data_IF_100302836039
#
_entry.id   IF_100302836039
#
_cell.length_a   1.000
_cell.length_b   1.000
_cell.length_c   1.000
_cell.angle_alpha   90.00
_cell.angle_beta   90.00
_cell.angle_gamma   90.00
#
_symmetry.space_group_name_H-M   'P 1'
#
loop_
_entity.id
_entity.type
_entity.pdbx_description
1 polymer ?
#
# COMPACT_ATOMS: atom_id res chain seq x y z
N UNK A 1 -95.96 31.44 6.15
CA UNK A 1 -95.75 30.47 4.24
C UNK A 1 -94.59 30.62 3.44
N UNK A 2 -94.70 29.53 2.65
CA UNK A 2 -93.56 29.16 1.79
C UNK A 2 -92.17 28.72 2.29
N UNK A 3 -91.80 27.64 2.05
CA UNK A 3 -90.77 26.52 2.13
C UNK A 3 -90.21 26.92 1.06
N UNK A 4 -88.68 26.70 1.07
CA UNK A 4 -87.70 26.25 0.00
C UNK A 4 -87.05 25.41 0.20
N UNK A 5 -86.66 24.17 0.16
CA UNK A 5 -85.58 22.96 -0.06
C UNK A 5 -84.26 23.18 -0.68
N UNK A 6 -83.27 22.87 0.14
CA UNK A 6 -81.98 23.24 -0.45
C UNK A 6 -81.65 21.44 -0.72
N UNK A 7 -81.28 21.03 -1.90
CA UNK A 7 -80.51 19.82 -2.33
C UNK A 7 -79.03 19.58 -2.34
N UNK A 8 -78.88 18.99 -1.39
CA UNK A 8 -77.60 18.15 -1.23
C UNK A 8 -77.02 18.04 -1.89
N UNK A 9 -75.92 17.94 -2.64
CA UNK A 9 -74.96 17.53 -3.52
C UNK A 9 -73.53 16.72 -3.01
N UNK A 10 -73.83 15.20 -3.27
CA UNK A 10 -72.50 14.64 -2.27
C UNK A 10 -71.31 14.80 -3.41
N UNK A 11 -70.09 15.32 -2.86
CA UNK A 11 -69.17 15.82 -3.64
C UNK A 11 -68.65 13.94 -3.29
N UNK A 12 -67.96 13.49 -4.27
CA UNK A 12 -67.07 11.89 -4.17
C UNK A 12 -65.61 12.46 -4.14
N UNK A 13 -65.19 12.67 -3.26
CA UNK A 13 -63.68 12.39 -3.17
C UNK A 13 -62.73 11.66 -3.77
N UNK A 14 -62.28 11.39 -5.21
CA UNK A 14 -61.42 10.01 -5.56
C UNK A 14 -60.05 10.49 -4.65
N UNK A 15 -59.75 9.63 -3.99
CA UNK A 15 -58.18 9.73 -3.39
C UNK A 15 -57.57 8.43 -4.52
N UNK A 16 -56.78 9.47 -5.21
CA UNK A 16 -55.62 8.69 -6.15
C UNK A 16 -54.34 8.11 -5.44
N UNK A 17 -54.08 6.63 -5.00
CA UNK A 17 -53.00 6.54 -4.30
C UNK A 17 -51.73 6.02 -5.44
N UNK A 18 -51.23 7.06 -5.50
CA UNK A 18 -50.12 6.88 -6.14
C UNK A 18 -48.80 5.86 -5.28
N UNK A 19 -48.37 4.89 -6.07
CA UNK A 19 -47.64 3.59 -6.01
C UNK A 19 -46.78 4.74 -6.56
N UNK A 20 -45.73 4.91 -5.44
CA UNK A 20 -43.78 5.03 -5.70
C UNK A 20 -43.72 3.71 -5.65
N UNK A 21 -43.02 3.48 -6.75
CA UNK A 21 -42.31 2.73 -7.31
C UNK A 21 -40.96 2.43 -6.53
N UNK A 22 -40.55 2.09 -5.47
CA UNK A 22 -39.46 1.99 -5.04
C UNK A 22 -38.28 1.71 -5.64
N UNK A 23 -37.79 2.16 -6.51
CA UNK A 23 -36.25 1.57 -7.21
C UNK A 23 -35.11 1.32 -5.87
N UNK A 24 -35.14 -0.02 -5.92
CA UNK A 24 -34.43 -0.55 -5.00
C UNK A 24 -33.32 -0.60 -5.53
N UNK A 25 -32.08 0.41 -4.57
CA UNK A 25 -30.71 0.92 -5.52
C UNK A 25 -30.20 -1.07 -6.02
N UNK A 26 -29.73 -1.02 -6.85
CA UNK A 26 -28.90 -2.27 -6.92
C UNK A 26 -27.61 -2.53 -6.28
N UNK A 27 -27.70 -3.40 -5.23
CA UNK A 27 -26.51 -3.87 -4.72
C UNK A 27 -25.48 -4.01 -5.29
N UNK A 28 -24.25 -2.80 -5.39
CA UNK A 28 -22.93 -2.79 -5.90
C UNK A 28 -22.63 -4.81 -5.83
N UNK A 29 -22.64 -5.38 -6.93
CA UNK A 29 -21.47 -6.51 -6.66
C UNK A 29 -20.50 -5.86 -5.67
N UNK A 30 -20.26 -6.48 -4.72
CA UNK A 30 -18.53 -6.42 -4.07
C UNK A 30 -17.51 -6.65 -4.96
N UNK A 31 -16.32 -6.08 -4.98
CA UNK A 31 -15.56 -6.92 -5.45
C UNK A 31 -14.88 -7.46 -5.22
N UNK A 32 -14.40 -8.33 -6.39
CA UNK A 32 -13.96 -9.67 -5.74
C UNK A 32 -13.11 -10.22 -7.34
N UNK A 33 -11.88 -11.16 -6.51
CA UNK A 33 -11.26 -11.08 -7.76
C UNK A 33 -11.81 -12.22 -8.66
N UNK A 34 -11.08 -12.17 -9.98
CA UNK A 34 -11.34 -13.57 -11.47
C UNK A 34 -11.79 -14.66 -10.71
N UNK A 35 -12.50 -15.61 -11.23
CA UNK A 35 -12.51 -17.03 -11.31
C UNK A 35 -11.07 -17.44 -11.77
N UNK A 36 -10.79 -17.93 -10.36
CA UNK A 36 -9.09 -19.14 -10.72
C UNK A 36 -8.08 -17.91 -9.75
N UNK A 37 -8.23 -16.95 -9.13
CA UNK A 37 -7.59 -16.04 -8.48
C UNK A 37 -8.31 -16.04 -7.01
N UNK A 38 -9.36 -16.73 -6.55
CA UNK A 38 -9.84 -16.31 -5.57
C UNK A 38 -9.03 -16.34 -4.17
N UNK A 39 -7.70 -16.88 -4.20
CA UNK A 39 -6.56 -16.57 -3.05
C UNK A 39 -6.37 -15.69 -2.74
N UNK A 40 -6.43 -14.76 -3.71
CA UNK A 40 -6.01 -13.26 -3.29
C UNK A 40 -6.87 -12.44 -2.07
N UNK A 41 -6.35 -12.00 -1.61
CA UNK A 41 -7.40 -11.30 -0.65
C UNK A 41 -8.04 -9.64 -1.26
N UNK A 42 -9.03 -9.36 -0.85
CA UNK A 42 -9.85 -8.23 -1.49
C UNK A 42 -9.73 -7.22 -0.32
N UNK A 43 -9.56 -5.93 -0.16
CA UNK A 43 -9.32 -5.15 1.16
C UNK A 43 -10.64 -5.21 2.60
N UNK A 44 -11.84 -6.19 1.86
CA UNK A 44 -12.60 -6.58 3.31
C UNK A 44 -11.62 -7.82 3.81
N UNK A 45 -11.06 -8.31 3.22
CA UNK A 45 -10.91 -9.93 3.61
C UNK A 45 -9.32 -9.64 4.36
N UNK A 46 -8.47 -8.54 3.86
CA UNK A 46 -7.21 -8.21 4.34
C UNK A 46 -7.30 -7.83 5.69
N UNK A 47 -8.65 -6.91 6.03
CA UNK A 47 -8.73 -5.99 7.31
C UNK A 47 -9.39 -7.24 7.91
N UNK A 48 -10.10 -8.32 7.93
CA UNK A 48 -10.45 -9.14 8.20
C UNK A 48 -9.27 -10.20 9.15
N UNK A 49 -8.36 -9.95 7.90
CA UNK A 49 -7.21 -10.93 8.46
C UNK A 49 -6.51 -10.18 9.17
N UNK A 50 -6.00 -9.06 9.38
CA UNK A 50 -5.35 -8.30 10.15
C UNK A 50 -5.90 -7.83 11.82
N UNK A 51 -7.56 -8.26 11.48
CA UNK A 51 -8.40 -8.11 13.05
C UNK A 51 -8.34 -9.32 13.34
N UNK A 52 -8.04 -10.58 12.75
CA UNK A 52 -7.72 -11.62 12.97
C UNK A 52 -5.88 -11.97 14.12
N UNK A 53 -5.42 -11.47 13.03
CA UNK A 53 -4.19 -11.28 13.94
C UNK A 53 -3.75 -10.22 15.30
N UNK A 54 -4.15 -9.54 15.20
CA UNK A 54 -4.04 -8.63 16.41
C UNK A 54 -4.84 -9.39 17.42
N UNK A 55 -6.35 -9.48 17.05
CA UNK A 55 -6.89 -10.27 18.24
C UNK A 55 -6.49 -11.74 18.59
N UNK A 56 -5.64 -12.94 17.71
CA UNK A 56 -5.28 -13.55 18.42
C UNK A 56 -3.73 -13.70 19.32
N UNK A 57 -3.21 -12.62 19.13
CA UNK A 57 -1.99 -12.25 19.67
C UNK A 57 -2.02 -10.63 20.66
N UNK A 58 -2.65 -10.14 21.13
CA UNK A 58 -3.04 -8.99 21.58
C UNK A 58 -1.61 -8.16 22.37
N UNK A 59 -0.73 -9.13 22.69
CA UNK A 59 0.57 -8.95 23.36
C UNK A 59 1.49 -8.84 22.40
N UNK A 60 1.64 -8.44 21.27
CA UNK A 60 2.52 -8.33 20.17
C UNK A 60 2.13 -8.30 19.03
N UNK A 61 0.82 -7.80 18.45
CA UNK A 61 0.13 -7.10 17.47
C UNK A 61 -0.92 -6.49 18.02
N UNK A 62 -0.65 -4.79 17.25
CA UNK A 62 -2.07 -3.71 17.51
C UNK A 62 -2.32 -3.16 15.83
N UNK A 63 -3.63 -3.84 15.37
CA UNK A 63 -4.56 -2.58 14.06
C UNK A 63 -4.40 -1.54 14.78
N UNK A 64 -4.52 -0.28 13.55
CA UNK A 64 -4.58 0.85 13.72
C UNK A 64 -5.10 1.06 12.21
N UNK A 65 -4.86 2.49 11.99
CA UNK A 65 -4.62 3.14 10.86
C UNK A 65 -3.67 4.69 10.57
N UNK A 66 -3.00 4.89 9.74
CA UNK A 66 -2.66 5.27 9.17
C UNK A 66 -3.57 7.40 8.84
N UNK A 67 -4.31 6.89 8.17
CA UNK A 67 -5.41 7.77 7.96
C UNK A 67 -6.34 7.23 6.48
N UNK A 68 -7.07 7.70 5.73
CA UNK A 68 -7.38 7.11 4.62
C UNK A 68 -7.37 7.81 3.50
N UNK A 69 -7.85 6.78 2.66
CA UNK A 69 -7.83 6.77 0.94
C UNK A 69 -8.30 8.08 0.78
N UNK A 70 -8.54 8.36 -0.83
CA UNK A 70 -9.60 9.34 -1.40
C UNK A 70 -10.85 8.46 -0.74
N UNK A 71 -11.45 7.44 -1.62
CA UNK A 71 -13.03 7.33 -1.33
C UNK A 71 -13.31 6.81 0.61
N UNK A 72 -12.25 6.85 1.24
CA UNK A 72 -12.66 7.11 2.71
C UNK A 72 -12.22 5.54 3.79
N UNK A 73 -11.86 4.34 2.84
CA UNK A 73 -10.95 3.29 3.11
C UNK A 73 -9.92 3.35 4.28
N UNK A 74 -10.23 3.01 4.94
CA UNK A 74 -8.82 2.95 5.94
C UNK A 74 -7.26 2.19 5.39
N UNK A 75 -6.25 3.07 6.01
CA UNK A 75 -4.97 2.77 5.33
C UNK A 75 -4.78 2.12 6.90
N UNK A 76 -4.67 0.60 6.29
CA UNK A 76 -4.56 -0.30 7.83
C UNK A 76 -2.98 0.00 8.21
N UNK A 77 -2.74 -0.18 9.12
CA UNK A 77 -1.42 -0.60 9.87
C UNK A 77 -1.73 -1.16 11.49
N UNK A 78 -0.37 -2.06 11.05
CA UNK A 78 0.47 -2.93 12.16
C UNK A 78 1.34 -2.76 12.56
N UNK A 79 1.20 -2.81 13.84
CA UNK A 79 2.35 -2.48 14.84
C UNK A 79 2.91 -4.54 15.52
N UNK A 80 3.51 -4.60 14.85
CA UNK A 80 4.42 -5.95 15.66
C UNK A 80 5.50 -5.25 16.65
N UNK A 81 5.43 -5.78 17.95
CA UNK A 81 6.44 -5.92 18.59
C UNK A 81 6.40 -6.74 19.86
N UNK A 82 7.43 -6.96 21.06
CA UNK A 82 7.36 -7.79 22.28
C UNK A 82 6.15 -7.52 23.22
N UNK A 83 6.53 -6.46 22.78
CA UNK A 83 5.19 -5.40 24.06
C UNK A 83 4.45 -4.28 23.08
N UNK A 84 3.91 -4.58 22.25
CA UNK A 84 3.00 -3.63 21.43
C UNK A 84 2.15 -2.93 21.66
N UNK A 85 1.44 -2.86 22.87
CA UNK A 85 1.04 -1.40 23.35
C UNK A 85 1.58 -0.34 23.80
N UNK A 86 3.20 -0.49 24.10
CA UNK A 86 4.11 -0.09 24.66
C UNK A 86 5.27 0.90 23.52
N UNK A 87 5.42 1.85 23.81
CA UNK A 87 6.79 2.38 23.61
C UNK A 87 8.12 2.42 23.76
N UNK A 88 8.90 1.71 23.57
CA UNK A 88 10.14 1.15 24.48
C UNK A 88 11.55 1.82 23.68
N UNK A 89 11.15 2.50 22.74
CA UNK A 89 12.41 3.21 21.80
C UNK A 89 12.87 2.45 20.82
N UNK A 90 12.62 1.12 21.00
CA UNK A 90 13.29 0.00 19.86
C UNK A 90 13.49 0.93 18.51
N UNK A 91 14.07 0.43 17.43
CA UNK A 91 14.85 0.95 16.15
C UNK A 91 13.13 0.02 15.68
N UNK A 92 12.77 0.98 14.10
CA UNK A 92 11.65 0.85 13.82
C UNK A 92 11.78 0.30 12.23
N UNK A 93 11.03 -0.65 11.76
CA UNK A 93 11.13 -1.13 10.27
C UNK A 93 9.73 -1.07 9.92
N UNK A 94 9.66 -0.35 8.52
CA UNK A 94 8.33 -0.09 7.52
C UNK A 94 8.42 -0.88 6.69
N UNK A 95 7.15 -1.95 6.46
CA UNK A 95 6.69 -2.06 5.18
C UNK A 95 5.67 -1.67 4.23
N UNK A 96 5.72 -1.20 3.22
CA UNK A 96 4.48 -1.09 2.65
C UNK A 96 3.98 -1.42 0.86
N UNK A 97 2.91 -1.94 1.28
CA UNK A 97 2.69 -2.38 0.01
C UNK A 97 1.14 -2.11 -0.88
N UNK A 98 1.51 -2.52 -2.08
CA UNK A 98 0.04 -2.03 -3.18
C UNK A 98 0.28 -0.62 -2.86
N UNK A 99 0.99 0.07 -3.50
CA UNK A 99 1.38 1.59 -4.34
C UNK A 99 0.66 1.72 -5.59
N UNK A 100 0.32 0.49 -6.34
CA UNK A 100 0.20 0.55 -7.73
C UNK A 100 -0.80 -0.78 -7.47
N UNK A 101 -2.34 -0.29 -7.99
CA UNK A 101 -3.33 -1.29 -7.59
C UNK A 101 -3.42 -2.47 -8.22
N UNK A 102 -2.56 -2.32 -9.38
CA UNK A 102 -2.85 -3.83 -10.02
C UNK A 102 -1.38 -5.11 -9.39
N UNK A 103 -1.21 -4.38 -8.18
CA UNK A 103 -0.03 -5.12 -7.73
C UNK A 103 -0.58 -5.75 -6.72
N UNK A 104 -1.21 -6.74 -6.94
CA UNK A 104 -2.31 -7.67 -5.61
C UNK A 104 -0.93 -8.47 -5.05
N UNK A 105 -0.28 -9.33 -5.42
CA UNK A 105 1.13 -9.95 -5.43
C UNK A 105 1.61 -9.18 -3.79
N UNK A 106 1.32 -8.17 -3.96
CA UNK A 106 2.32 -7.02 -2.57
C UNK A 106 1.19 -7.91 -1.51
N UNK A 107 -0.04 -6.93 -1.54
CA UNK A 107 -0.51 -7.08 -0.37
C UNK A 107 -0.51 -8.64 0.45
N UNK A 108 -0.80 -9.43 -0.67
CA UNK A 108 -0.07 -10.90 -0.20
C UNK A 108 1.00 -10.83 0.58
N UNK A 109 2.01 -10.52 -0.08
CA UNK A 109 3.41 -10.12 0.74
C UNK A 109 3.24 -9.55 2.05
N UNK A 110 2.58 -8.54 2.20
CA UNK A 110 2.37 -7.71 3.39
C UNK A 110 1.55 -7.90 4.41
N UNK A 111 0.63 -9.39 4.22
CA UNK A 111 -0.12 -9.93 4.56
C UNK A 111 0.76 -11.00 5.32
N UNK A 112 1.18 -11.93 4.33
CA UNK A 112 2.50 -12.99 4.91
C UNK A 112 3.13 -12.24 6.02
N UNK A 113 4.02 -10.90 5.88
CA UNK A 113 5.23 -10.64 6.83
C UNK A 113 4.35 -10.98 8.29
N UNK A 114 3.04 -9.95 8.15
CA UNK A 114 1.95 -10.25 9.28
C UNK A 114 1.56 -11.50 10.19
N UNK A 115 1.60 -11.96 9.14
CA UNK A 115 1.04 -13.62 10.22
C UNK A 115 2.02 -14.65 9.96
N UNK A 116 3.64 -14.40 9.57
CA UNK A 116 4.87 -15.09 9.72
C UNK A 116 5.04 -14.42 11.25
N UNK A 117 4.86 -13.41 11.39
CA UNK A 117 5.82 -12.36 12.90
C UNK A 117 4.75 -12.98 13.84
N UNK A 118 3.49 -13.26 13.99
CA UNK A 118 2.54 -12.99 15.24
C UNK A 118 2.43 -14.31 15.22
N UNK A 119 2.61 -15.28 14.03
CA UNK A 119 2.16 -16.99 14.54
C UNK A 119 3.57 -17.35 14.49
N UNK A 120 4.47 -17.08 14.67
CA UNK A 120 6.10 -17.74 14.22
C UNK A 120 6.67 -17.30 16.11
N UNK A 121 6.25 -16.01 16.61
CA UNK A 121 6.64 -15.89 17.58
C UNK A 121 6.76 -16.37 18.81
N UNK A 122 6.17 -17.83 18.93
CA UNK A 122 5.87 -18.33 20.23
C UNK A 122 6.66 -19.34 19.95
N UNK A 123 6.73 -19.78 18.57
CA UNK A 123 7.90 -21.39 18.35
C UNK A 123 8.77 -21.26 17.60
N UNK A 124 9.34 -19.91 16.91
CA UNK A 124 10.40 -19.25 15.62
C UNK A 124 11.57 -18.68 16.65
N UNK A 125 12.80 -19.21 17.81
CA UNK A 125 13.39 -18.23 17.67
C UNK A 125 14.28 -17.19 17.32
N UNK A 126 13.96 -17.19 15.85
CA UNK A 126 14.68 -16.12 15.15
C UNK A 126 13.50 -15.48 15.01
N UNK A 127 12.40 -15.49 14.37
CA UNK A 127 11.47 -14.75 14.47
C UNK A 127 11.14 -13.83 15.85
N UNK A 128 10.90 -14.55 17.28
CA UNK A 128 11.27 -14.14 18.39
C UNK A 128 12.13 -12.76 18.57
N UNK A 129 13.55 -13.44 18.32
CA UNK A 129 14.46 -12.16 18.31
C UNK A 129 14.04 -11.11 17.73
N UNK A 130 14.04 -11.00 16.33
CA UNK A 130 13.64 -9.84 15.51
C UNK A 130 12.77 -8.97 16.05
N UNK A 131 11.18 -9.53 17.05
CA UNK A 131 10.28 -9.44 17.22
C UNK A 131 10.77 -8.42 18.93
N UNK A 132 11.68 -9.22 19.50
CA UNK A 132 12.29 -8.75 20.62
C UNK A 132 13.18 -7.56 20.65
N UNK A 133 13.42 -7.15 19.37
CA UNK A 133 14.59 -6.18 19.45
C UNK A 133 14.15 -5.07 18.42
N UNK A 134 13.04 -5.42 17.66
CA UNK A 134 12.77 -3.94 16.75
C UNK A 134 11.31 -3.91 16.62
N UNK A 135 10.37 -2.86 16.66
CA UNK A 135 9.09 -2.56 15.89
C UNK A 135 8.66 -3.05 14.49
N UNK A 136 7.82 -3.51 14.40
CA UNK A 136 7.98 -3.74 12.92
C UNK A 136 6.43 -3.55 12.45
N UNK A 137 6.21 -2.23 11.57
CA UNK A 137 5.39 -1.54 11.26
C UNK A 137 4.97 -2.35 9.65
N UNK A 138 3.57 -2.87 9.04
CA UNK A 138 3.26 -2.96 7.95
C UNK A 138 1.94 -2.51 7.79
N UNK A 139 2.17 -1.85 6.18
CA UNK A 139 0.87 -1.25 5.98
C UNK A 139 0.70 -2.17 4.39
N UNK A 140 -0.54 -3.18 4.90
CA UNK A 140 -0.68 -4.04 3.72
C UNK A 140 -1.08 -3.27 2.29
N UNK A 141 -1.48 -2.05 2.14
CA UNK A 141 -2.65 -1.86 0.82
C UNK A 141 -2.32 -0.28 1.00
N UNK A 142 -1.36 0.26 0.37
CA UNK A 142 -1.08 1.92 0.54
C UNK A 142 -2.28 2.40 -0.64
N UNK A 143 -2.97 2.00 -1.60
CA UNK A 143 -3.69 2.08 -2.31
C UNK A 143 -5.09 1.02 -2.62
N UNK A 144 -5.89 1.31 -1.98
CA UNK A 144 -6.78 0.38 -1.12
C UNK A 144 -8.06 0.86 -2.42
N UNK A 145 -8.44 2.06 -2.81
CA UNK A 145 -9.60 2.55 -3.63
C UNK A 145 -9.10 1.62 -4.66
N UNK A 146 -7.67 2.07 -5.74
CA UNK A 146 -7.14 1.50 -7.03
C UNK A 146 -7.79 -0.12 -6.70
N UNK A 147 -6.97 -0.69 -5.87
CA UNK A 147 -7.29 -1.94 -5.93
C UNK A 147 -8.43 -2.80 -5.58
N UNK A 148 -9.47 -2.30 -4.97
CA UNK A 148 -10.79 -2.41 -4.99
C UNK A 148 -11.51 -2.14 -6.77
N UNK A 149 -10.93 -1.02 -7.23
CA UNK A 149 -11.22 -1.04 -8.72
C UNK A 149 -10.74 -1.49 -9.70
N UNK A 150 -9.68 -2.28 -9.30
CA UNK A 150 -8.77 -3.00 -10.27
C UNK A 150 -9.55 -4.24 -10.28
N UNK A 151 -10.44 -5.00 -9.44
CA UNK A 151 -10.70 -6.45 -9.42
C UNK A 151 -12.51 -5.97 -9.31
N UNK A 152 -12.87 -4.63 -9.59
CA UNK A 152 -14.17 -4.14 -9.93
C UNK A 152 -14.96 -5.13 -10.76
N UNK A 153 -15.09 -5.78 -11.12
CA UNK A 153 -15.52 -6.98 -12.47
C UNK A 153 -15.49 -8.41 -13.03
N UNK A 154 -15.50 -8.69 -13.85
CA UNK A 154 -15.22 -9.81 -14.06
C UNK A 154 -13.97 -10.07 -14.38
N UNK A 155 -13.22 -9.22 -15.21
CA UNK A 155 -11.94 -9.58 -15.55
C UNK A 155 -10.75 -7.93 -14.58
N UNK A 156 -9.81 -8.31 -14.42
CA UNK A 156 -9.01 -7.25 -14.52
C UNK A 156 -8.86 -5.67 -15.03
N UNK A 157 -8.98 -4.99 -14.43
CA UNK A 157 -8.69 -3.73 -15.29
C UNK A 157 -7.37 -2.88 -15.89
N UNK A 158 -6.76 -3.56 -15.04
CA UNK A 158 -4.86 -3.09 -15.16
C UNK A 158 -4.95 -1.53 -14.75
N UNK A 159 -5.22 -1.50 -13.62
CA UNK A 159 -5.46 -0.13 -13.06
C UNK A 159 -4.07 0.09 -12.24
N UNK A 160 -3.62 1.55 -12.54
CA UNK A 160 -2.40 1.42 -11.68
C UNK A 160 -2.31 2.64 -10.37
N UNK A 161 -3.44 3.81 -10.64
CA UNK A 161 -3.18 4.96 -9.92
C UNK A 161 -4.01 4.98 -8.67
N UNK A 162 -4.31 5.61 -7.76
CA UNK A 162 -5.71 6.08 -7.11
C UNK A 162 -6.66 6.11 -7.78
N UNK A 163 -7.69 6.95 -7.04
CA UNK A 163 -8.91 7.44 -7.57
C UNK A 163 -9.45 8.44 -7.22
N UNK A 164 -8.78 9.15 -6.79
CA UNK A 164 -9.30 10.44 -7.06
C UNK A 164 -9.60 11.32 -8.35
N UNK A 165 -10.43 11.80 -8.15
CA UNK A 165 -10.79 12.65 -9.98
C UNK A 165 -9.54 13.65 -10.04
N UNK A 166 -8.97 14.11 -11.24
CA UNK A 166 -8.17 14.97 -11.59
C UNK A 166 -8.88 16.00 -12.55
N UNK A 167 -9.20 16.00 -13.35
CA UNK A 167 -9.43 16.77 -14.70
C UNK A 167 -10.43 16.01 -15.18
N UNK A 168 -11.65 16.62 -15.41
CA UNK A 168 -12.80 15.91 -16.33
C UNK A 168 -13.15 14.72 -16.00
N UNK A 169 -12.87 13.73 -17.17
CA UNK A 169 -12.79 12.26 -17.23
C UNK A 169 -11.59 11.40 -16.41
N UNK A 170 -10.47 12.27 -16.13
CA UNK A 170 -9.19 12.00 -15.42
C UNK A 170 -9.03 11.41 -14.38
N UNK A 171 -9.02 10.14 -14.15
CA UNK A 171 -8.93 9.76 -12.88
C UNK A 171 -7.80 9.48 -12.10
N UNK A 172 -7.36 9.47 -11.21
CA UNK A 172 -5.44 8.63 -10.35
C UNK A 172 -4.26 9.55 -10.41
N UNK A 173 -3.68 9.70 -9.50
CA UNK A 173 -2.59 9.89 -9.55
C UNK A 173 -1.75 8.90 -9.56
N UNK A 174 -0.38 8.48 -9.58
CA UNK A 174 0.97 7.61 -9.17
C UNK A 174 1.15 7.82 -8.23
N UNK A 175 1.12 6.68 -7.16
CA UNK A 175 0.85 7.24 -5.72
C UNK A 175 2.82 7.23 -5.54
N UNK A 176 3.42 6.71 -6.70
CA UNK A 176 4.83 6.50 -6.13
C UNK A 176 5.27 7.17 -7.23
N UNK A 177 4.80 8.39 -7.51
CA UNK A 177 5.19 9.54 -8.09
C UNK A 177 4.66 11.04 -7.66
N UNK A 178 4.20 10.94 -6.23
CA UNK A 178 3.80 12.06 -5.34
C UNK A 178 4.33 12.14 -4.42
N UNK A 179 5.72 11.71 -3.80
CA UNK A 179 6.64 12.23 -2.93
C UNK A 179 7.35 13.10 -2.88
N UNK A 180 7.57 13.70 -1.98
CA UNK A 180 8.17 15.18 -1.81
C UNK A 180 9.65 15.59 -2.16
N UNK A 181 9.97 14.39 -2.15
CA UNK A 181 11.70 14.54 -2.04
C UNK A 181 11.96 14.50 -4.01
N UNK A 182 12.72 15.67 -4.41
CA UNK A 182 12.84 15.47 -5.74
C UNK A 182 11.93 15.53 -6.80
N UNK A 183 10.38 15.83 -6.45
CA UNK A 183 9.38 15.88 -7.03
C UNK A 183 9.46 16.49 -8.19
N UNK A 184 8.97 16.01 -9.77
CA UNK A 184 9.19 16.50 -10.74
C UNK A 184 10.31 17.40 -11.02
N UNK A 185 11.14 16.63 -10.98
CA UNK A 185 12.70 17.11 -10.97
C UNK A 185 13.16 16.66 -12.68
N UNK A 186 12.74 15.76 -12.66
CA UNK A 186 13.82 15.06 -13.72
C UNK A 186 13.47 14.24 -14.80
N UNK A 187 12.27 14.15 -15.20
CA UNK A 187 11.30 13.57 -16.34
C UNK A 187 11.20 12.39 -15.80
N UNK A 188 11.07 11.80 -14.69
CA UNK A 188 10.78 10.57 -14.88
C UNK A 188 9.51 10.58 -14.12
N UNK A 189 8.88 11.52 -14.01
CA UNK A 189 7.43 11.61 -13.82
C UNK A 189 6.60 12.47 -14.96
N UNK A 190 5.48 12.48 -14.90
CA UNK A 190 4.59 12.97 -16.06
C UNK A 190 3.52 14.29 -15.56
N UNK A 191 3.36 14.94 -16.27
CA UNK A 191 2.12 16.08 -15.84
C UNK A 191 0.72 16.28 -16.62
N UNK A 192 0.84 14.99 -17.36
CA UNK A 192 -0.63 14.71 -17.80
C UNK A 192 -1.35 13.84 -17.05
N UNK A 193 -2.77 13.87 -16.71
CA UNK A 193 -3.49 13.31 -15.97
C UNK A 193 -3.97 11.84 -16.65
N UNK A 194 -3.45 11.58 -18.01
CA UNK A 194 -4.05 10.81 -18.64
C UNK A 194 -2.98 10.01 -18.55
N UNK A 195 -2.12 10.22 -18.21
CA UNK A 195 -0.50 9.33 -17.93
C UNK A 195 -0.87 8.11 -17.08
N UNK A 196 -0.46 7.33 -17.06
CA UNK A 196 -0.06 5.82 -16.06
C UNK A 196 0.98 6.90 -14.70
N UNK A 197 1.73 7.40 -15.07
CA UNK A 197 3.01 8.12 -14.14
C UNK A 197 2.69 9.50 -14.09
N UNK A 198 1.20 10.40 -13.91
CA UNK A 198 0.83 11.19 -13.31
C UNK A 198 1.27 11.38 -12.00
N UNK A 199 2.26 12.75 -11.80
CA UNK A 199 2.67 12.61 -10.70
C UNK A 199 1.39 13.67 -9.32
N UNK A 200 0.72 13.74 -9.70
CA UNK A 200 -0.18 15.02 -9.38
C UNK A 200 -0.15 16.51 -9.73
N UNK A 201 -0.93 17.18 -9.03
CA UNK A 201 -0.97 18.66 -9.49
C UNK A 201 0.26 19.53 -8.07
N UNK A 202 0.57 18.73 -6.97
CA UNK A 202 1.65 18.78 -6.29
C UNK A 202 2.72 17.68 -5.45
N UNK A 203 3.37 17.77 -5.11
CA UNK A 203 3.74 17.06 -4.23
C UNK A 203 3.17 16.38 -3.05
N UNK A 204 2.92 15.46 -2.42
CA UNK A 204 1.91 14.92 -1.18
C UNK A 204 0.38 15.83 -2.02
N UNK A 205 -0.12 15.71 -2.86
CA UNK A 205 -1.80 16.25 -3.61
C UNK A 205 -2.52 14.95 -2.60
N UNK A 206 -2.01 13.56 -2.92
CA UNK A 206 -2.87 12.69 -2.41
C UNK A 206 -3.02 12.15 -1.18
N UNK A 207 -4.09 12.04 -0.59
CA UNK A 207 -4.57 11.63 1.10
C UNK A 207 -3.52 10.47 1.47
N UNK A 208 -3.24 9.21 0.28
CA UNK A 208 -2.49 8.18 0.81
C UNK A 208 -1.50 8.66 0.76
N UNK A 209 -0.63 9.13 0.24
CA UNK A 209 0.94 9.84 0.21
C UNK A 209 1.08 10.98 1.26
N UNK A 210 0.23 11.54 1.84
CA UNK A 210 0.34 12.55 3.07
C UNK A 210 -0.43 11.62 4.29
N UNK A 211 -0.96 10.81 4.38
CA UNK A 211 -1.63 9.60 5.34
C UNK A 211 0.20 8.62 5.64
N UNK A 212 0.99 8.67 4.82
CA UNK A 212 2.22 7.42 5.13
C UNK A 212 3.29 8.49 5.32
N UNK A 213 2.90 9.65 4.68
CA UNK A 213 4.05 10.23 5.20
C UNK A 213 4.32 11.15 6.03
N UNK A 214 2.87 11.73 7.09
CA UNK A 214 2.95 11.97 8.57
C UNK A 214 2.91 10.69 9.46
N UNK A 215 2.49 9.92 9.23
CA UNK A 215 2.72 8.49 10.19
C UNK A 215 4.37 8.33 10.59
N UNK A 216 5.41 8.35 9.19
CA UNK A 216 7.27 8.11 8.72
C UNK A 216 7.57 9.65 9.83
N UNK A 217 6.87 10.89 9.72
CA UNK A 217 7.33 12.10 10.02
C UNK A 217 6.89 11.92 11.62
N UNK A 218 5.90 11.61 12.03
CA UNK A 218 5.50 11.36 13.40
C UNK A 218 6.26 9.99 14.72
N UNK A 219 7.12 9.45 13.48
CA UNK A 219 8.27 8.29 14.12
C UNK A 219 9.50 9.35 14.43
N UNK A 220 9.81 10.24 14.19
CA UNK A 220 10.90 11.31 14.78
C UNK A 220 11.08 11.85 15.88
N UNK A 221 11.69 11.17 17.07
CA UNK A 221 11.59 11.88 18.08
C UNK A 221 13.44 12.02 18.39
N UNK A 222 13.16 13.64 19.56
CA UNK A 222 14.30 13.97 19.95
C UNK A 222 15.65 14.72 18.75
N UNK A 223 14.72 14.79 17.54
CA UNK A 223 15.56 14.86 16.05
C UNK A 223 16.55 13.49 15.37
N UNK A 224 15.67 12.52 16.04
CA UNK A 224 16.26 11.32 15.07
C UNK A 224 15.00 10.41 14.69
N UNK A 225 14.95 10.16 13.45
CA UNK A 225 14.09 9.47 12.60
C UNK A 225 14.38 7.83 13.36
N UNK A 226 12.90 7.29 14.30
CA UNK A 226 13.01 5.63 14.35
C UNK A 226 13.58 4.77 13.65
N UNK A 227 12.34 4.91 12.44
CA UNK A 227 12.00 4.04 11.12
C UNK A 227 13.92 4.30 10.68
N UNK A 228 13.85 2.94 10.59
CA UNK A 228 15.60 3.02 10.07
C UNK A 228 15.67 2.36 9.17
N UNK A 229 14.85 1.87 8.83
CA UNK A 229 14.94 0.77 7.37
C UNK A 229 13.54 0.50 7.16
N UNK A 230 13.14 0.38 5.59
CA UNK A 230 11.79 0.04 4.90
C UNK A 230 12.01 -0.63 3.74
N UNK A 231 11.03 -1.69 3.30
CA UNK A 231 10.83 -1.77 2.08
C UNK A 231 9.61 -1.78 1.38
N UNK A 232 9.63 -1.01 0.37
CA UNK A 232 8.15 -0.84 -0.57
C UNK A 232 7.92 -1.95 -1.78
N UNK A 233 7.28 -3.05 -1.30
CA UNK A 233 7.02 -4.06 -2.75
C UNK A 233 5.82 -3.71 -3.56
N UNK A 234 6.32 -4.10 -4.67
CA UNK A 234 5.66 -3.96 -6.19
C UNK A 234 5.62 -5.30 -6.96
N UNK A 235 5.14 -5.31 -7.86
CA UNK A 235 5.83 -6.32 -9.26
C UNK A 235 5.72 -5.20 -10.53
N UNK A 236 6.30 -6.21 -11.33
CA UNK A 236 7.22 -7.18 -11.81
C UNK A 236 8.49 -6.85 -11.97
N UNK A 237 9.43 -7.59 -11.58
CA UNK A 237 10.69 -7.37 -12.15
C UNK A 237 11.65 -9.03 -11.72
N UNK A 238 11.53 -9.33 -10.58
CA UNK A 238 12.47 -9.61 -9.47
C UNK A 238 13.79 -9.30 -9.11
N UNK A 239 13.38 -7.76 -8.76
CA UNK A 239 14.71 -6.76 -8.56
C UNK A 239 14.43 -6.44 -7.20
N UNK A 240 15.76 -6.27 -7.02
CA UNK A 240 16.06 -5.05 -5.17
C UNK A 240 17.02 -4.08 -5.61
N UNK A 241 16.14 -2.94 -5.51
CA UNK A 241 16.13 -1.68 -5.94
C UNK A 241 16.73 -0.58 -4.91
N UNK A 242 17.50 0.47 -5.26
CA UNK A 242 18.17 1.61 -3.75
C UNK A 242 17.90 3.05 -4.69
N UNK A 243 17.82 3.44 -3.84
CA UNK A 243 18.14 5.19 -4.45
C UNK A 243 19.52 5.26 -5.08
N UNK A 244 19.41 5.92 -6.07
CA UNK A 244 18.45 6.79 -6.07
C UNK A 244 17.78 7.02 -7.27
N UNK A 245 16.40 6.89 -7.56
CA UNK A 245 15.77 6.88 -8.86
C UNK A 245 15.95 8.08 -9.60
N UNK A 246 15.98 9.23 -9.58
CA UNK A 246 16.46 10.61 -10.05
C UNK A 246 17.31 10.82 -10.86
N UNK A 247 18.36 10.06 -10.40
CA UNK A 247 19.85 10.44 -10.92
C UNK A 247 20.49 9.60 -11.61
N UNK A 248 20.95 9.01 -12.35
CA UNK A 248 21.78 8.00 -12.92
C UNK A 248 23.51 7.84 -11.76
N UNK A 249 23.81 9.16 -11.31
CA UNK A 249 24.59 9.03 -10.42
C UNK A 249 24.87 8.20 -9.52
N UNK A 250 25.72 7.47 -8.96
CA UNK A 250 25.73 6.70 -7.73
C UNK A 250 25.57 7.23 -6.81
N UNK A 251 25.71 8.38 -6.86
CA UNK A 251 25.69 8.95 -4.96
C UNK A 251 25.52 10.18 -5.57
N UNK A 252 23.96 10.38 -5.22
CA UNK A 252 23.13 11.94 -5.63
C UNK A 252 23.29 13.07 -4.42
N UNK A 253 22.82 14.34 -4.52
CA UNK A 253 22.79 15.21 -3.83
C UNK A 253 22.28 14.17 -1.79
N UNK A 254 23.19 14.42 -1.35
CA UNK A 254 23.12 13.78 0.18
C UNK A 254 23.14 12.55 0.12
N UNK A 255 23.80 11.77 -0.31
CA UNK A 255 24.62 10.46 -0.85
C UNK A 255 25.72 10.44 -0.50
N UNK A 256 26.75 9.80 0.33
CA UNK A 256 27.97 9.86 0.77
C UNK A 256 28.48 8.16 0.15
N UNK A 257 29.83 8.49 -0.37
CA UNK A 257 30.16 6.90 -1.31
C UNK A 257 29.86 5.76 -0.21
N UNK A 258 30.02 5.67 1.15
CA UNK A 258 30.03 4.94 1.76
C UNK A 258 28.40 4.55 2.25
N UNK A 259 27.26 5.62 2.57
CA UNK A 259 26.18 5.27 1.91
C UNK A 259 25.33 4.55 1.01
N UNK A 260 25.85 4.88 -0.23
CA UNK A 260 25.64 3.97 -1.50
C UNK A 260 26.44 2.58 -0.78
N UNK A 261 28.08 2.67 -0.48
CA UNK A 261 27.92 1.65 -0.40
C UNK A 261 27.46 0.22 0.38
N UNK A 262 26.58 1.03 1.18
CA UNK A 262 25.72 -0.11 2.68
C UNK A 262 24.59 -0.13 1.88
N UNK A 263 24.19 1.15 1.14
CA UNK A 263 22.80 0.31 -0.09
C UNK A 263 23.15 -1.17 -0.96
N UNK A 264 23.75 -1.08 -1.92
CA UNK A 264 24.96 -2.19 -2.14
C UNK A 264 24.94 -3.06 -1.58
N UNK A 265 25.58 -3.80 -0.68
CA UNK A 265 25.80 -4.54 0.52
C UNK A 265 24.69 -5.09 1.03
N UNK A 266 24.02 -4.44 1.45
CA UNK A 266 22.03 -4.99 1.77
C UNK A 266 21.84 -5.28 0.84
N UNK A 267 21.47 -4.25 -0.48
CA UNK A 267 20.42 -5.09 -1.46
C UNK A 267 21.05 -6.51 -1.71
N UNK A 268 22.49 -6.08 -2.27
CA UNK A 268 22.88 -7.44 -2.70
C UNK A 268 22.76 -8.72 -2.09
N UNK A 269 22.84 -8.23 -0.52
CA UNK A 269 22.52 -9.53 0.65
C UNK A 269 21.41 -10.14 0.45
N UNK A 270 20.18 -9.14 0.13
CA UNK A 270 18.69 -9.69 0.27
C UNK A 270 18.40 -10.40 -1.40
N UNK A 271 18.79 -9.67 -2.34
CA UNK A 271 19.03 -10.26 -3.28
C UNK A 271 19.42 -11.83 -3.49
N UNK A 272 20.34 -12.15 -2.62
CA UNK A 272 21.03 -13.24 -2.84
C UNK A 272 19.91 -14.52 -2.09
N UNK A 273 19.44 -14.06 -1.46
CA UNK A 273 18.26 -14.98 -1.07
C UNK A 273 17.25 -15.53 -1.72
N UNK A 274 16.28 -14.43 -2.60
CA UNK A 274 15.41 -14.83 -3.08
C UNK A 274 15.79 -15.00 -5.03
N UNK A 275 17.30 -14.83 -5.08
CA UNK A 275 17.14 -14.72 -6.37
C UNK A 275 16.97 -13.64 -7.41
N UNK A 276 16.56 -12.80 -6.59
CA UNK A 276 16.44 -11.25 -7.28
C UNK A 276 17.99 -10.57 -8.19
N UNK A 277 17.86 -10.15 -8.67
CA UNK A 277 18.60 -8.65 -9.67
C UNK A 277 18.66 -7.61 -8.58
N UNK A 278 20.24 -7.40 -7.79
CA UNK A 278 20.10 -6.09 -7.18
C UNK A 278 20.92 -4.76 -8.06
N UNK A 279 20.68 -3.63 -8.14
CA UNK A 279 20.61 -2.68 -8.69
C UNK A 279 20.15 -1.39 -8.25
N UNK A 280 20.98 -0.12 -8.88
CA UNK A 280 20.06 1.10 -8.25
C UNK A 280 18.56 1.63 -9.05
N UNK A 281 18.35 2.37 -8.56
CA UNK A 281 16.30 2.65 -9.52
C UNK A 281 16.49 2.97 -10.85
N UNK A 282 17.45 4.05 -10.65
CA UNK A 282 17.65 4.79 -12.18
C UNK A 282 18.23 3.49 -13.14
N UNK A 283 18.64 2.58 -12.88
CA UNK A 283 19.52 1.35 -13.49
C UNK A 283 17.85 1.00 -14.57
N UNK A 284 16.69 0.86 -13.91
CA UNK A 284 15.89 0.74 -14.45
C UNK A 284 15.40 1.67 -15.42
N UNK A 285 15.07 2.34 -14.93
CA UNK A 285 14.77 4.02 -15.39
C UNK A 285 14.58 4.73 -14.73
N UNK A 286 15.25 6.28 -15.16
CA UNK A 286 14.51 7.36 -14.44
C UNK A 286 13.44 7.32 -13.81
N UNK A 287 13.05 8.01 -11.76
CA UNK A 287 11.97 7.94 -11.85
C UNK A 287 12.11 9.35 -11.05
N UNK A 288 11.25 10.16 -10.67
CA UNK A 288 11.39 11.29 -9.34
C UNK A 288 9.64 11.40 -8.82
N UNK A 289 9.89 11.82 -7.57
CA UNK A 289 8.61 11.81 -6.59
C UNK A 289 8.18 10.68 -6.50
N UNK A 290 9.48 9.36 -6.06
CA UNK A 290 9.53 7.75 -5.08
C UNK A 290 9.29 7.92 -4.53
N UNK A 291 9.01 6.81 -3.16
CA UNK A 291 8.86 6.83 -1.96
C UNK A 291 10.34 6.52 -1.63
N UNK A 292 11.09 5.92 -2.41
CA UNK A 292 12.62 5.50 -2.09
C UNK A 292 13.38 6.42 -1.63
N UNK A 293 13.71 7.04 -2.85
CA UNK A 293 13.81 8.94 -2.50
C UNK A 293 13.53 9.24 -1.82
N UNK A 294 12.67 9.70 -1.12
CA UNK A 294 12.06 10.46 0.03
C UNK A 294 12.37 10.25 1.00
N UNK A 295 12.36 8.78 1.58
CA UNK A 295 12.94 7.99 2.98
C UNK A 295 13.98 8.38 3.06
N UNK A 296 15.08 8.04 2.33
CA UNK A 296 16.20 8.48 2.02
C UNK A 296 16.93 9.68 1.91
N UNK A 297 16.28 10.40 1.12
CA UNK A 297 16.77 11.69 0.61
C UNK A 297 16.25 13.18 2.16
N UNK A 298 15.36 12.43 2.54
CA UNK A 298 14.37 13.22 3.77
C UNK A 298 14.96 13.17 4.78
N UNK A 299 14.76 11.40 5.21
CA UNK A 299 14.67 11.06 6.64
C UNK A 299 16.42 10.11 7.17
N UNK A 300 17.07 9.74 5.72
CA UNK A 300 18.18 8.67 5.99
C UNK A 300 17.53 7.56 6.29
N UNK A 301 16.18 6.82 5.88
CA UNK A 301 16.14 5.44 5.86
C UNK A 301 16.19 4.77 5.28
N UNK A 302 17.39 4.07 5.59
CA UNK A 302 17.35 2.22 4.34
C UNK A 302 16.58 1.89 3.96
N UNK A 303 16.13 2.44 2.57
CA UNK A 303 14.92 2.15 1.52
C UNK A 303 15.28 1.17 0.53
N UNK A 304 14.58 0.58 0.26
CA UNK A 304 14.43 -0.43 -1.01
C UNK A 304 13.14 -0.74 -1.77
N UNK A 305 13.00 -1.02 -2.97
CA UNK A 305 11.65 -1.68 -3.71
C UNK A 305 12.21 -2.88 -4.12
N UNK A 306 11.03 -3.79 -3.79
CA UNK A 306 11.13 -5.25 -4.14
C UNK A 306 10.25 -5.40 -5.58
N UNK A 307 10.68 -5.59 -6.50
CA UNK A 307 9.72 -5.77 -7.74
C UNK A 307 10.15 -6.98 -7.73
N UNK A 308 8.83 -7.78 -7.16
CA UNK A 308 8.53 -8.84 -6.73
C UNK A 308 8.27 -10.22 -8.22
N UNK A 309 8.41 -11.24 -8.04
CA UNK A 309 7.69 -12.45 -9.19
C UNK A 309 6.66 -12.15 -10.10
N UNK A 310 6.53 -11.51 -11.40
CA UNK A 310 7.89 -12.80 -12.01
C UNK A 310 8.82 -11.84 -12.89
N UNK A 311 9.59 -12.35 -13.58
CA UNK A 311 10.73 -11.63 -14.24
C UNK A 311 9.88 -11.04 -15.78
N UNK A 312 8.87 -11.20 -15.66
CA UNK A 312 8.85 -10.49 -17.41
C UNK A 312 7.21 -10.34 -17.32
N UNK A 313 6.59 -10.40 -18.48
CA UNK A 313 5.40 -10.00 -18.56
C UNK A 313 3.78 -11.02 -18.79
N UNK A 314 4.75 -12.17 -18.34
CA UNK A 314 3.65 -13.11 -17.89
C UNK A 314 4.19 -13.84 -17.06
N UNK A 315 3.40 -14.59 -16.08
CA UNK A 315 1.88 -13.50 -16.10
C UNK A 315 1.71 -12.39 -15.53
N UNK A 316 2.98 -11.52 -15.57
CA UNK A 316 3.03 -9.69 -15.32
C UNK A 316 2.42 -9.11 -14.20
N UNK A 317 1.76 -8.86 -13.84
CA UNK A 317 1.14 -8.51 -12.75
C UNK A 317 0.03 -9.11 -11.91
N UNK A 318 -0.52 -10.30 -12.54
CA UNK A 318 -1.53 -11.36 -12.02
C UNK A 318 -0.74 -12.30 -12.35
N UNK A 319 0.14 -12.91 -11.62
CA UNK A 319 0.32 -14.10 -11.02
C UNK A 319 -0.71 -15.07 -10.61
N UNK A 320 -1.18 -16.17 -11.21
CA UNK A 320 -1.59 -17.21 -10.47
C UNK A 320 -1.76 -17.50 -9.00
N UNK A 321 -2.96 -17.94 -8.28
CA UNK A 321 -2.85 -17.54 -6.62
C UNK A 321 -2.18 -18.45 -5.89
N UNK A 322 -1.81 -19.65 -6.58
CA UNK A 322 -1.45 -21.01 -6.36
C UNK A 322 0.21 -20.38 -6.14
N UNK A 323 0.57 -19.77 -6.89
CA UNK A 323 2.26 -18.69 -6.61
C UNK A 323 2.02 -17.96 -5.14
N UNK A 324 1.11 -17.44 -5.36
CA UNK A 324 1.56 -16.66 -3.70
C UNK A 324 2.10 -17.07 -2.35
N UNK A 325 1.84 -17.97 -2.26
CA UNK A 325 2.85 -19.04 -0.80
C UNK A 325 4.02 -19.22 -1.14
N UNK A 326 4.55 -19.50 -2.78
CA UNK A 326 5.86 -19.72 -2.88
C UNK A 326 6.37 -18.38 -2.92
N UNK A 327 6.05 -17.02 -3.60
CA UNK A 327 6.76 -15.88 -3.64
C UNK A 327 6.64 -14.97 -2.88
N UNK A 328 5.76 -14.92 -1.31
CA UNK A 328 5.75 -14.47 -0.47
C UNK A 328 7.51 -15.37 0.61
N UNK A 329 6.97 -16.38 0.71
CA UNK A 329 8.04 -17.10 1.66
C UNK A 329 9.24 -16.82 0.97
N UNK A 330 9.15 -16.80 -0.68
CA UNK A 330 10.59 -16.36 -0.90
C UNK A 330 11.49 -15.25 -0.26
N UNK A 331 10.81 -14.43 0.00
CA UNK A 331 11.30 -13.01 0.68
C UNK A 331 11.51 -12.96 1.94
N UNK A 332 11.14 -14.17 2.57
CA UNK A 332 11.24 -14.56 4.32
C UNK A 332 12.68 -13.94 4.85
N UNK A 333 13.89 -14.37 3.98
CA UNK A 333 15.45 -14.45 4.33
C UNK A 333 15.66 -12.81 3.94
N UNK A 334 15.09 -12.08 3.04
CA UNK A 334 15.57 -11.03 2.59
C UNK A 334 14.57 -9.60 3.85
N UNK A 335 13.47 -10.05 3.97
CA UNK A 335 12.73 -9.50 5.19
C UNK A 335 13.70 -9.57 6.28
N UNK A 336 13.92 -10.67 6.82
CA UNK A 336 15.32 -10.81 7.80
C UNK A 336 16.03 -9.71 8.12
N UNK A 337 17.07 -9.89 6.81
CA UNK A 337 18.35 -9.38 6.59
C UNK A 337 17.84 -7.85 7.00
N UNK A 338 16.87 -7.34 6.33
CA UNK A 338 16.32 -5.75 6.57
C UNK A 338 16.17 -5.33 7.81
N UNK A 339 15.26 -6.34 8.63
CA UNK A 339 15.15 -5.89 10.05
C UNK A 339 16.55 -5.81 10.67
N UNK A 340 17.19 -6.77 10.39
CA UNK A 340 18.74 -6.46 10.92
C UNK A 340 19.47 -5.85 11.04
N UNK A 341 19.30 -4.79 9.95
CA UNK A 341 19.95 -3.38 9.55
C UNK A 341 19.59 -2.35 10.26
N UNK A 342 17.93 -2.49 10.75
CA UNK A 342 17.67 -1.43 11.64
C UNK A 342 18.17 -1.16 12.84
N UNK A 343 19.12 0.07 13.09
CA UNK A 343 20.19 0.10 13.99
C UNK A 343 20.34 1.55 14.65
#
# INVERSE_FOLDING_TARGET
MYSSRAAGGVLALLTGAALLAGTTPASAVAADFPAGDEGYHTYAEVTTELQKAAANHPDIAVLSSVGKSFEGRELNLVKISDNAAADEGEPEVLFTCNQHAREHLTTEMCLHIVQRFTDGYASDPNIRSLVDDHVIWVIPNVNPDGAEYDISGADYKYWRKNRRPVDGDKIGTDLNRNWGYKWGCCDGSSTRPASETYRGPSAFSEPETQAVSRFVDSRAAGGQQRIKTHIDFHTYSELVLWPFGHTEDDTGEGMTAEENARFRDVGQRMAATNGYKAQQSSDLYVTDGDVNDWMWGTHKILSFTFEMYPTGPFPGFYPPDEDIARETTRNDAAVDILIREAR
#
